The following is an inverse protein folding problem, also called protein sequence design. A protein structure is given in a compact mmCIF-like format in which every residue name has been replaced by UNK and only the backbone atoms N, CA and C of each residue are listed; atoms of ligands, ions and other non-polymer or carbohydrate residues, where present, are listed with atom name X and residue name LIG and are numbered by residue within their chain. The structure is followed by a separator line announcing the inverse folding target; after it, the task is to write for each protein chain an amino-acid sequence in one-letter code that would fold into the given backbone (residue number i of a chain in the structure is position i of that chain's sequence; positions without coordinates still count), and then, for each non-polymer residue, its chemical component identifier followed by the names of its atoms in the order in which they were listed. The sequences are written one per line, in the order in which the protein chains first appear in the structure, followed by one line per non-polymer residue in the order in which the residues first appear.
data_IF_581421479416
#
_entry.id   IF_581421479416
#
_cell.length_a   1.000
_cell.length_b   1.000
_cell.length_c   1.000
_cell.angle_alpha   90.00
_cell.angle_beta   90.00
_cell.angle_gamma   90.00
#
_symmetry.space_group_name_H-M   'P 1'
#
loop_
_entity.id
_entity.type
_entity.pdbx_description
1 polymer ?
#
# COMPACT_ATOMS: atom_id res chain seq x y z
N UNK A 1 -13.41 -3.68 -1.82
CA UNK A 1 -12.52 -3.05 -2.97
C UNK A 1 -11.20 -4.38 -3.37
N UNK A 2 -11.29 -5.06 -2.22
CA UNK A 2 -10.05 -6.13 -2.31
C UNK A 2 -10.62 -7.37 -1.55
N UNK A 3 -9.96 -8.70 -2.84
CA UNK A 3 -10.89 -9.55 -2.29
C UNK A 3 -9.69 -10.39 -1.27
N UNK A 4 -8.46 -10.22 -0.92
CA UNK A 4 -7.73 -10.46 -0.27
C UNK A 4 -8.15 -11.53 1.14
N UNK A 5 -8.91 -10.83 1.44
CA UNK A 5 -9.90 -11.77 2.48
C UNK A 5 -10.89 -12.92 2.12
N UNK A 6 -11.17 -12.73 1.08
CA UNK A 6 -12.39 -14.05 0.59
C UNK A 6 -11.07 -15.52 0.13
N UNK A 7 -9.62 -15.82 0.81
CA UNK A 7 -9.04 -15.95 -0.08
C UNK A 7 -8.01 -17.14 1.89
N UNK A 8 -8.15 -16.57 2.24
CA UNK A 8 -7.69 -16.85 3.45
C UNK A 8 -8.48 -17.94 4.64
N UNK A 9 -9.02 -19.07 3.27
CA UNK A 9 -9.61 -20.46 3.97
C UNK A 9 -8.32 -21.51 4.66
N UNK A 10 -7.11 -21.62 3.98
CA UNK A 10 -6.57 -22.25 4.30
C UNK A 10 -5.12 -21.85 5.71
N UNK A 11 -5.66 -20.77 6.35
CA UNK A 11 -4.58 -19.80 7.16
C UNK A 11 -3.33 -19.83 6.88
N UNK A 12 -3.07 -19.98 5.77
CA UNK A 12 -2.09 -19.58 5.14
C UNK A 12 -1.09 -18.26 5.81
N UNK A 13 -0.13 -18.69 6.45
CA UNK A 13 1.30 -17.37 7.13
C UNK A 13 2.22 -18.14 6.88
N UNK A 14 3.44 -16.59 6.97
CA UNK A 14 4.41 -16.50 7.02
C UNK A 14 4.54 -17.00 8.45
N UNK A 15 6.20 -18.06 8.91
CA UNK A 15 6.45 -18.53 9.99
C UNK A 15 7.86 -18.06 10.42
N UNK A 16 8.03 -18.17 11.41
CA UNK A 16 9.48 -17.89 11.92
C UNK A 16 10.61 -18.64 11.26
N UNK A 17 10.25 -19.94 10.61
CA UNK A 17 11.03 -20.58 9.31
C UNK A 17 11.46 -19.77 8.29
N UNK A 18 10.20 -19.59 7.91
CA UNK A 18 9.76 -18.76 6.86
C UNK A 18 10.99 -17.55 6.77
N UNK A 19 10.94 -16.60 7.56
CA UNK A 19 11.91 -15.64 7.56
C UNK A 19 13.05 -16.00 8.10
N UNK A 20 13.89 -16.75 9.32
CA UNK A 20 15.19 -17.10 8.88
C UNK A 20 15.50 -17.51 8.01
N UNK A 21 15.11 -18.44 6.54
CA UNK A 21 15.83 -18.94 5.99
C UNK A 21 15.66 -17.30 4.74
N UNK A 22 15.19 -17.08 4.45
CA UNK A 22 15.36 -15.45 4.28
C UNK A 22 16.46 -14.52 4.34
N UNK A 23 16.99 -14.61 5.46
CA UNK A 23 17.76 -13.88 6.27
C UNK A 23 19.21 -13.50 5.63
N UNK A 24 19.67 -15.00 4.64
CA UNK A 24 21.00 -14.60 4.14
C UNK A 24 20.96 -13.86 2.34
N UNK A 25 19.54 -13.99 1.71
CA UNK A 25 19.16 -13.39 1.03
C UNK A 25 19.31 -11.83 1.35
N UNK A 26 18.28 -11.61 2.32
CA UNK A 26 17.99 -9.85 2.55
C UNK A 26 19.23 -9.55 2.66
N UNK A 27 20.40 -10.16 3.49
CA UNK A 27 21.39 -9.75 3.74
C UNK A 27 22.17 -9.33 2.25
N UNK A 28 22.00 -10.63 1.63
CA UNK A 28 23.20 -10.54 0.46
C UNK A 28 22.46 -8.78 -0.80
N UNK A 29 21.28 -9.00 -0.46
CA UNK A 29 20.48 -7.77 -1.03
C UNK A 29 20.71 -6.89 -0.17
N UNK A 30 21.37 -6.25 0.65
CA UNK A 30 21.30 -4.94 1.44
C UNK A 30 19.64 -4.18 1.92
N UNK A 31 18.86 -5.27 1.97
CA UNK A 31 17.54 -4.78 2.19
C UNK A 31 17.24 -4.03 3.59
N UNK A 32 16.73 -2.92 3.10
CA UNK A 32 16.65 -1.29 4.23
C UNK A 32 15.65 -2.02 4.97
N UNK A 33 14.55 -1.79 4.10
CA UNK A 33 13.42 -1.99 4.74
C UNK A 33 12.48 -3.26 4.32
N UNK A 34 11.59 -3.95 5.28
CA UNK A 34 10.29 -4.84 4.94
C UNK A 34 9.05 -4.08 5.25
N UNK A 35 7.94 -4.22 4.67
CA UNK A 35 6.50 -3.67 4.67
C UNK A 35 5.72 -4.74 5.05
N UNK A 36 5.68 -5.48 6.38
CA UNK A 36 4.58 -6.25 6.86
C UNK A 36 2.57 -5.54 6.00
N UNK A 37 2.35 -6.66 5.35
CA UNK A 37 1.02 -6.20 4.79
C UNK A 37 0.52 -7.91 4.50
N UNK A 38 -0.96 -8.01 4.05
CA UNK A 38 -1.91 -8.89 3.73
C UNK A 38 -3.01 -8.14 3.61
N UNK A 39 -4.16 -9.10 4.20
CA UNK A 39 -5.54 -9.11 4.55
C UNK A 39 -5.78 -7.83 5.51
N UNK A 40 -4.79 -8.24 6.65
CA UNK A 40 -4.20 -7.70 7.93
C UNK A 40 -3.51 -8.42 8.27
N UNK A 41 -1.83 -8.11 8.42
CA UNK A 41 -0.89 -8.67 8.84
C UNK A 41 -0.91 -9.00 10.53
N UNK A 42 -1.65 -7.88 11.05
CA UNK A 42 -1.91 -8.68 12.65
C UNK A 42 -2.10 -9.77 12.95
N UNK A 43 -3.30 -10.44 11.96
CA UNK A 43 -4.07 -11.81 12.13
C UNK A 43 -2.95 -12.63 12.25
N UNK A 44 -1.23 -12.64 11.70
CA UNK A 44 -0.53 -13.85 11.50
C UNK A 44 -0.18 -13.89 12.80
N UNK A 45 -0.04 -15.10 13.68
CA UNK A 45 0.23 -15.65 14.89
C UNK A 45 1.42 -15.27 15.59
N UNK A 46 2.25 -15.38 14.32
CA UNK A 46 3.58 -15.07 14.29
C UNK A 46 4.32 -13.60 14.17
N UNK A 47 3.41 -12.48 14.11
CA UNK A 47 3.67 -11.39 13.82
C UNK A 47 5.10 -10.60 14.17
N UNK A 48 4.44 -10.06 15.60
CA UNK A 48 5.66 -9.73 16.50
C UNK A 48 7.08 -10.40 16.48
N UNK A 49 6.88 -11.83 16.14
CA UNK A 49 8.41 -12.31 16.46
C UNK A 49 9.02 -11.88 14.63
N UNK A 50 8.05 -12.40 13.71
CA UNK A 50 8.58 -12.28 12.60
C UNK A 50 9.21 -10.51 12.41
N UNK A 51 8.86 -9.73 13.20
CA UNK A 51 8.93 -8.04 13.64
C UNK A 51 10.77 -8.26 14.35
N UNK A 52 10.20 -8.67 15.35
CA UNK A 52 11.33 -8.95 16.12
C UNK A 52 12.91 -9.53 15.39
N UNK A 53 12.42 -10.98 14.64
CA UNK A 53 13.75 -11.16 13.50
C UNK A 53 14.47 -10.45 12.85
N UNK A 54 13.07 -9.57 12.22
CA UNK A 54 13.40 -8.66 11.03
C UNK A 54 14.53 -7.15 11.36
N UNK A 55 13.70 -6.65 12.77
CA UNK A 55 14.78 -5.56 13.69
C UNK A 55 16.23 -6.11 14.28
N UNK A 56 16.35 -7.58 14.61
CA UNK A 56 17.23 -7.78 14.93
C UNK A 56 18.19 -7.63 13.66
N UNK A 57 18.54 -7.78 12.95
CA UNK A 57 18.98 -7.44 11.70
C UNK A 57 19.17 -6.17 11.23
N UNK A 58 19.02 -5.15 11.95
CA UNK A 58 18.76 -3.43 11.66
C UNK A 58 18.01 -3.29 10.74
N UNK A 59 16.82 -4.38 9.78
CA UNK A 59 15.39 -4.12 8.80
C UNK A 59 15.03 -3.04 9.42
N UNK A 60 14.54 -2.39 8.83
CA UNK A 60 13.18 -1.34 9.07
C UNK A 60 11.93 -2.03 8.83
N UNK A 61 10.97 -1.86 10.17
CA UNK A 61 10.34 -2.97 9.90
C UNK A 61 8.95 -1.74 10.09
N UNK A 62 7.90 -1.78 8.61
CA UNK A 62 6.59 -0.96 8.81
C UNK A 62 5.30 -1.84 8.40
N UNK A 63 4.27 -1.16 9.22
CA UNK A 63 3.10 -2.20 8.79
C UNK A 63 1.88 -1.22 8.65
N UNK A 64 1.37 -2.22 7.12
CA UNK A 64 0.36 -1.65 7.07
C UNK A 64 -1.36 -2.28 6.92
N UNK A 65 -2.18 -1.31 8.03
CA UNK A 65 -2.68 -1.52 8.61
C UNK A 65 -4.21 -1.86 8.58
N UNK A 66 -5.11 -2.29 8.58
CA UNK A 66 -6.50 -1.40 8.92
C UNK A 66 -6.86 -0.55 9.96
N UNK A 67 -6.21 -0.85 11.26
CA UNK A 67 -6.00 0.01 12.56
C UNK A 67 -7.26 -0.68 13.05
N UNK A 68 -7.63 -2.03 12.86
CA UNK A 68 -8.99 -2.18 13.87
C UNK A 68 -8.32 -3.17 15.32
N UNK A 69 -7.02 -3.41 15.36
CA UNK A 69 -6.60 -3.87 16.53
C UNK A 69 -4.78 -3.51 16.96
N UNK A 70 -4.60 -1.93 16.66
CA UNK A 70 -3.39 -1.22 17.08
C UNK A 70 -3.72 -0.76 18.87
N UNK A 71 -4.75 -0.70 18.98
CA UNK A 71 -5.10 -0.62 20.54
C UNK A 71 -4.41 -1.25 21.48
N UNK A 72 -4.72 -2.73 21.34
CA UNK A 72 -4.81 -3.77 22.21
C UNK A 72 -3.41 -4.37 21.65
N UNK A 73 -2.96 -3.75 20.67
CA UNK A 73 -1.11 -4.28 20.32
C UNK A 73 -0.26 -3.30 20.33
N UNK A 74 -0.62 -2.20 20.78
CA UNK A 74 0.40 -0.47 21.05
C UNK A 74 1.96 -0.72 21.55
N UNK A 75 1.85 -1.73 22.71
CA UNK A 75 3.36 -2.05 23.11
C UNK A 75 4.21 -2.68 22.32
N UNK A 76 3.76 -3.56 21.79
CA UNK A 76 4.74 -4.73 20.73
C UNK A 76 4.73 -3.77 19.64
N UNK A 77 3.49 -2.97 18.88
CA UNK A 77 4.07 -2.46 18.02
C UNK A 77 4.83 -1.00 18.00
N UNK A 78 5.20 -0.44 19.68
CA UNK A 78 5.92 0.39 19.63
C UNK A 78 7.85 -0.10 20.04
N UNK A 79 7.74 -1.67 20.17
CA UNK A 79 8.57 -2.25 20.19
C UNK A 79 8.98 -2.58 19.29
N UNK A 80 8.67 -3.29 18.17
CA UNK A 80 9.02 -4.00 16.86
C UNK A 80 8.54 -3.65 15.36
N UNK A 81 7.83 -2.37 15.49
CA UNK A 81 7.16 -2.02 13.96
C UNK A 81 7.62 -0.15 14.19
N UNK A 82 8.92 0.05 13.39
CA UNK A 82 9.13 1.24 13.07
C UNK A 82 7.90 2.54 12.73
N UNK A 83 7.35 2.19 11.97
CA UNK A 83 6.27 3.13 11.81
C UNK A 83 4.71 2.27 11.42
N UNK A 84 3.60 3.08 10.96
CA UNK A 84 2.26 2.27 10.86
C UNK A 84 2.11 3.28 9.37
N UNK A 85 1.59 2.41 8.83
CA UNK A 85 0.38 3.00 7.25
C UNK A 85 -0.97 2.17 7.93
N UNK A 86 -1.70 2.81 7.76
CA UNK A 86 -3.27 3.44 8.33
C UNK A 86 -4.27 2.96 7.39
N UNK A 87 -5.14 2.87 6.53
CA UNK A 87 -6.15 3.15 5.81
C UNK A 87 -7.58 3.90 6.62
N UNK A 88 -7.42 5.09 6.03
CA UNK A 88 -8.83 6.29 5.91
C UNK A 88 -9.30 6.33 4.80
N UNK A 89 -10.72 5.91 4.80
CA UNK A 89 -11.47 5.74 3.66
C UNK A 89 -12.31 7.10 3.46
N UNK A 90 -12.83 7.66 4.57
CA UNK A 90 -14.10 8.60 4.78
C UNK A 90 -14.08 9.35 6.17
N UNK A 91 -14.89 10.08 6.83
CA UNK A 91 -15.72 10.09 8.09
C UNK A 91 -16.19 8.53 8.57
N UNK A 92 -16.14 8.91 9.81
CA UNK A 92 -16.68 7.44 10.50
C UNK A 92 -17.97 6.69 10.28
N UNK A 93 -18.89 7.37 9.21
CA UNK A 93 -20.11 6.57 8.63
C UNK A 93 -19.42 5.76 7.48
N UNK A 94 -18.84 6.74 6.83
CA UNK A 94 -18.67 6.20 5.14
C UNK A 94 -17.25 5.44 5.22
N UNK A 95 -16.37 5.48 6.49
CA UNK A 95 -14.86 4.45 6.17
C UNK A 95 -16.22 3.33 7.08
N UNK A 96 -16.98 3.57 8.01
CA UNK A 96 -17.74 1.64 8.39
C UNK A 96 -17.95 1.38 7.25
N UNK A 97 -18.73 1.58 6.09
CA UNK A 97 -20.23 1.33 5.24
C UNK A 97 -18.43 0.97 4.08
N UNK A 98 -17.37 1.16 4.01
CA UNK A 98 -16.68 1.10 2.77
C UNK A 98 -16.37 -0.34 2.93
N UNK A 99 -15.70 -0.34 4.37
CA UNK A 99 -15.07 -1.27 5.18
C UNK A 99 -15.84 -2.56 5.62
N UNK A 100 -16.98 -2.05 5.38
CA UNK A 100 -18.41 -3.24 5.87
C UNK A 100 -18.13 -3.65 7.57
N UNK A 101 -17.59 -2.43 8.54
CA UNK A 101 -16.97 -3.26 9.89
C UNK A 101 -17.70 -1.84 10.62
N UNK A 102 -18.55 -2.41 11.08
CA UNK A 102 -19.03 -1.37 12.82
C UNK A 102 -18.20 -0.99 13.42
N UNK A 103 -18.22 0.14 13.47
CA UNK A 103 -16.72 0.97 14.54
C UNK A 103 -15.68 0.77 14.17
N UNK A 104 -15.38 0.59 12.79
CA UNK A 104 -13.63 0.36 12.01
C UNK A 104 -13.22 1.93 12.35
N UNK A 105 -13.69 2.77 11.91
CA UNK A 105 -13.24 4.11 12.45
C UNK A 105 -12.78 4.58 13.55
N UNK A 106 -13.80 4.19 14.59
CA UNK A 106 -13.86 4.35 16.14
C UNK A 106 -12.35 3.75 16.40
N UNK A 107 -12.24 2.10 16.02
CA UNK A 107 -11.34 1.70 16.44
C UNK A 107 -9.76 1.79 15.94
N UNK A 108 -9.96 2.19 14.72
CA UNK A 108 -8.60 3.43 14.52
C UNK A 108 -8.06 4.05 15.22
N UNK A 109 -9.47 5.41 15.40
CA UNK A 109 -8.79 6.63 15.77
C UNK A 109 -8.33 5.86 17.17
N UNK A 110 -9.10 5.45 18.24
CA UNK A 110 -8.61 5.13 19.58
C UNK A 110 -7.48 4.34 19.26
N UNK A 111 -6.69 3.87 18.48
CA UNK A 111 -5.43 2.86 18.22
C UNK A 111 -4.66 4.09 18.26
N UNK A 112 -4.95 4.48 17.05
CA UNK A 112 -3.56 6.03 16.68
C UNK A 112 -3.69 7.22 17.92
N UNK A 113 -4.66 7.21 18.36
CA UNK A 113 -4.92 8.24 19.81
C UNK A 113 -3.48 7.58 20.98
N UNK A 114 -4.23 6.41 21.04
CA UNK A 114 -3.43 5.59 21.99
C UNK A 114 -1.86 5.18 22.11
N UNK A 115 -1.17 5.03 20.76
CA UNK A 115 -0.33 5.53 19.68
C UNK A 115 0.49 6.19 20.26
N UNK A 116 -0.11 7.30 20.15
CA UNK A 116 0.46 8.75 20.10
C UNK A 116 0.28 9.51 21.50
N UNK A 117 -0.15 8.89 22.22
CA UNK A 117 0.19 9.40 24.20
C UNK A 117 1.04 8.57 24.75
N UNK A 118 1.21 7.07 24.04
CA UNK A 118 2.55 6.42 24.62
C UNK A 118 4.04 7.15 24.07
N UNK A 119 3.56 7.47 22.81
CA UNK A 119 5.21 7.87 22.42
C UNK A 119 4.46 8.99 20.78
N UNK A 120 4.68 10.30 21.32
CA UNK A 120 4.06 11.61 20.02
C UNK A 120 4.60 11.81 18.83
N UNK A 121 6.13 11.52 18.91
CA UNK A 121 6.81 10.99 17.70
C UNK A 121 6.44 10.00 16.95
N UNK A 122 5.89 9.41 17.39
CA UNK A 122 5.94 7.43 16.67
C UNK A 122 5.31 8.24 15.05
N UNK A 123 5.32 7.49 14.24
CA UNK A 123 5.15 7.60 12.60
C UNK A 123 3.78 6.86 12.50
N UNK A 124 2.81 7.67 11.81
CA UNK A 124 1.84 7.37 11.31
C UNK A 124 1.26 7.55 9.98
N UNK A 125 1.34 7.05 8.77
CA UNK A 125 0.79 7.25 7.64
C UNK A 125 -0.11 6.78 7.56
N UNK A 126 -1.55 8.01 7.01
CA UNK A 126 -2.81 7.69 6.25
C UNK A 126 -2.34 7.06 4.90
N UNK A 127 -3.33 5.66 4.43
CA UNK A 127 -3.48 5.95 3.26
C UNK A 127 -4.51 5.40 2.55
N UNK A 128 -5.50 6.40 1.50
CA UNK A 128 -6.94 6.40 1.26
C UNK A 128 -6.68 6.22 -0.27
N UNK A 129 -7.59 5.19 -0.47
CA UNK A 129 -7.77 4.67 -2.07
C UNK A 129 -9.01 5.51 -2.25
N UNK A 130 -8.77 6.73 -3.42
CA UNK A 130 -9.96 7.26 -3.58
C UNK A 130 -10.50 6.80 -5.30
N UNK A 131 -11.91 6.61 -5.00
CA UNK A 131 -12.72 5.94 -6.06
C UNK A 131 -13.78 6.69 -5.68
N UNK A 132 -15.58 6.23 -6.31
CA UNK A 132 -16.52 6.75 -6.77
C UNK A 132 -17.09 6.85 -5.29
N UNK A 133 -16.69 5.98 -4.23
CA UNK A 133 -18.12 6.13 -2.83
C UNK A 133 -17.15 7.58 -1.66
N UNK A 134 -16.04 7.57 -2.66
CA UNK A 134 -15.31 8.62 -1.13
C UNK A 134 -14.58 9.88 -1.69
N UNK A 135 -14.59 10.05 -2.89
CA UNK A 135 -13.72 11.22 -3.74
C UNK A 135 -14.65 12.56 -3.33
N UNK A 136 -16.07 12.48 -2.73
CA UNK A 136 -16.86 14.01 -2.64
C UNK A 136 -16.61 13.73 -0.78
N UNK A 137 -15.82 12.86 -0.44
CA UNK A 137 -15.63 12.73 1.12
C UNK A 137 -14.10 13.23 1.42
N UNK A 138 -12.93 13.86 0.07
CA UNK A 138 -11.71 13.52 0.60
C UNK A 138 -11.07 14.95 1.34
N UNK A 139 -11.99 15.91 1.36
CA UNK A 139 -11.29 17.01 2.70
C UNK A 139 -11.72 16.66 3.76
N UNK A 140 -12.93 15.78 4.33
CA UNK A 140 -13.17 15.15 5.63
C UNK A 140 -11.96 14.63 6.13
N UNK A 141 -11.48 13.53 5.10
CA UNK A 141 -10.47 12.39 5.06
C UNK A 141 -9.35 13.56 5.65
N UNK A 142 -8.90 13.91 5.07
CA UNK A 142 -7.56 15.45 5.19
C UNK A 142 -7.84 15.65 6.55
N UNK A 143 -8.80 16.30 6.89
CA UNK A 143 -9.36 16.64 8.36
C UNK A 143 -9.30 15.35 9.58
N UNK A 144 -9.82 14.79 9.28
CA UNK A 144 -9.95 13.27 9.81
C UNK A 144 -8.29 13.27 10.89
N UNK A 145 -7.59 12.61 9.26
CA UNK A 145 -6.23 12.30 9.77
C UNK A 145 -5.42 13.67 10.41
N UNK A 146 -5.73 14.61 10.40
CA UNK A 146 -5.07 15.77 11.21
C UNK A 146 -5.36 15.86 12.60
N UNK A 147 -6.94 15.30 12.53
CA UNK A 147 -7.92 15.82 14.17
C UNK A 147 -7.22 14.31 14.72
N UNK A 148 -6.71 13.54 14.39
CA UNK A 148 -6.14 11.92 14.99
C UNK A 148 -4.32 12.33 15.22
N UNK A 149 -3.94 13.29 15.47
CA UNK A 149 -2.27 13.77 15.11
C UNK A 149 -1.82 13.18 14.15
N UNK A 150 -2.12 12.32 13.10
CA UNK A 150 -1.33 11.47 11.73
C UNK A 150 -0.47 12.37 11.36
N UNK A 151 0.68 11.95 10.77
CA UNK A 151 1.98 12.89 10.52
C UNK A 151 1.60 12.91 8.80
N UNK A 152 1.34 11.91 8.47
CA UNK A 152 1.26 12.33 6.72
C UNK A 152 -0.13 11.71 6.56
N UNK A 153 -0.38 12.08 5.28
CA UNK A 153 -1.76 11.64 4.24
C UNK A 153 -1.24 11.09 3.07
N UNK A 154 -1.79 10.02 2.22
CA UNK A 154 -1.64 9.57 1.11
C UNK A 154 -2.41 9.32 -0.04
N UNK A 155 -2.52 9.45 -1.37
CA UNK A 155 -3.72 9.27 -1.47
C UNK A 155 -3.31 8.60 -3.33
N UNK A 156 -4.10 7.69 -3.74
CA UNK A 156 -4.02 6.83 -4.87
C UNK A 156 -5.33 6.88 -5.38
N UNK A 157 -5.64 6.34 -7.09
CA UNK A 157 -6.67 5.98 -7.52
C UNK A 157 -7.08 4.63 -6.99
N UNK A 158 -8.28 3.79 -7.28
CA UNK A 158 -8.90 2.24 -7.09
C UNK A 158 -7.87 1.63 -8.49
N UNK A 159 -7.32 0.47 -8.22
CA UNK A 159 -6.91 -0.37 -8.72
C UNK A 159 -8.36 -1.64 -9.49
N UNK A 160 -8.77 -1.47 -10.33
CA UNK A 160 -9.84 -2.31 -10.84
C UNK A 160 -9.49 -3.37 -12.37
N UNK A 161 -8.77 -3.12 -12.46
CA UNK A 161 -8.33 -4.01 -13.43
C UNK A 161 -7.16 -4.81 -13.80
N UNK A 162 -6.19 -4.94 -12.75
CA UNK A 162 -5.22 -5.97 -12.38
C UNK A 162 -6.04 -7.04 -11.67
N UNK A 163 -5.19 -8.68 -11.66
CA UNK A 163 -5.39 -9.94 -10.70
C UNK A 163 -4.59 -9.60 -9.18
N UNK A 164 -4.01 -8.40 -9.24
CA UNK A 164 -3.81 -8.26 -7.98
C UNK A 164 -4.83 -8.03 -6.74
N UNK A 165 -4.27 -8.65 -5.26
CA UNK A 165 -5.58 -8.39 -4.52
C UNK A 165 -5.97 -9.46 -4.41
N UNK A 166 -5.37 -10.68 -4.51
CA UNK A 166 -6.00 -12.29 -4.87
C UNK A 166 -7.26 -12.39 -5.74
N UNK A 167 -7.06 -11.50 -6.59
CA UNK A 167 -8.09 -11.20 -7.76
C UNK A 167 -7.83 -12.97 -8.42
N UNK A 168 -8.59 -13.65 -9.34
CA UNK A 168 -8.26 -14.80 -10.10
C UNK A 168 -8.31 -14.32 -11.42
N UNK A 169 -9.51 -13.09 -11.66
CA UNK A 169 -8.70 -12.75 -12.73
C UNK A 169 -9.19 -11.18 -12.36
N UNK A 170 -9.34 -10.30 -13.31
CA UNK A 170 -9.70 -8.73 -13.42
C UNK A 170 -10.90 -8.89 -13.28
N UNK A 171 -11.56 -8.04 -12.51
CA UNK A 171 -12.99 -8.11 -12.06
C UNK A 171 -13.70 -7.83 -13.75
N UNK A 172 -15.45 -7.85 -13.88
CA UNK A 172 -15.96 -7.91 -14.99
C UNK A 172 -16.10 -6.35 -14.55
N UNK A 173 -16.81 -5.74 -15.90
CA UNK A 173 -16.76 -4.46 -15.88
C UNK A 173 -17.91 -3.86 -15.29
N UNK A 174 -19.36 -4.89 -14.84
CA UNK A 174 -20.28 -4.14 -13.93
C UNK A 174 -19.26 -3.88 -12.55
N UNK A 175 -18.79 -4.83 -12.34
CA UNK A 175 -17.99 -4.79 -11.01
C UNK A 175 -16.54 -3.63 -10.85
N UNK A 176 -16.15 -3.32 -11.98
CA UNK A 176 -15.12 -2.32 -12.18
C UNK A 176 -16.12 -1.06 -12.22
N UNK A 177 -17.42 -0.39 -12.27
CA UNK A 177 -17.87 -0.05 -12.89
C UNK A 177 -18.74 1.12 -11.18
N UNK A 178 -18.52 0.01 -10.01
CA UNK A 178 -19.11 0.05 -8.74
C UNK A 178 -17.85 0.87 -8.47
N UNK A 179 -16.36 0.47 -8.47
CA UNK A 179 -15.96 1.50 -8.02
C UNK A 179 -15.01 2.55 -8.72
N UNK A 180 -15.35 2.59 -10.06
CA UNK A 180 -15.00 3.92 -10.81
C UNK A 180 -15.39 4.90 -10.88
N UNK A 181 -15.11 6.25 -10.41
CA UNK A 181 -15.62 7.20 -11.21
C UNK A 181 -16.23 7.50 -12.52
N UNK A 182 -17.63 7.42 -12.32
CA UNK A 182 -17.98 7.40 -14.07
C UNK A 182 -17.60 9.18 -14.74
N UNK A 183 -17.78 8.61 -15.77
CA UNK A 183 -17.47 9.68 -17.02
C UNK A 183 -18.61 10.83 -16.43
N UNK A 184 -19.53 10.67 -16.12
CA UNK A 184 -21.05 11.74 -15.80
C UNK A 184 -20.22 12.63 -14.59
N UNK A 185 -19.38 12.42 -13.56
CA UNK A 185 -19.47 12.41 -12.32
C UNK A 185 -17.53 12.83 -11.98
N UNK A 186 -16.92 12.90 -13.77
CA UNK A 186 -15.38 13.34 -13.76
C UNK A 186 -15.39 15.16 -13.45
N UNK A 187 -16.28 15.91 -13.96
CA UNK A 187 -16.20 17.41 -13.87
C UNK A 187 -16.30 17.48 -12.37
N UNK A 188 -17.20 16.78 -11.45
CA UNK A 188 -17.20 16.25 -9.84
C UNK A 188 -15.87 16.40 -9.38
N UNK A 189 -14.93 15.55 -9.79
CA UNK A 189 -13.99 14.82 -9.15
C UNK A 189 -12.87 16.21 -9.84
N UNK A 190 -12.78 16.83 -10.72
CA UNK A 190 -12.08 17.87 -11.36
C UNK A 190 -12.41 18.85 -10.04
N UNK A 191 -13.78 19.38 -10.29
CA UNK A 191 -14.27 20.31 -9.02
C UNK A 191 -13.21 20.16 -7.64
N UNK A 192 -13.49 19.13 -7.08
CA UNK A 192 -12.95 18.63 -6.23
C UNK A 192 -11.27 18.37 -5.99
N UNK A 193 -10.31 17.95 -6.77
CA UNK A 193 -9.17 17.88 -6.96
C UNK A 193 -8.81 19.38 -6.84
N UNK A 194 -9.51 20.41 -7.67
CA UNK A 194 -9.17 21.84 -7.94
C UNK A 194 -9.35 22.61 -6.23
N UNK A 195 -10.42 22.15 -5.90
CA UNK A 195 -11.00 22.44 -4.05
C UNK A 195 -9.44 22.08 -3.40
N UNK A 196 -9.35 20.74 -3.09
CA UNK A 196 -8.19 19.77 -2.13
C UNK A 196 -6.97 20.64 -2.99
N UNK A 197 -6.67 20.85 -3.61
CA UNK A 197 -5.26 21.85 -4.31
C UNK A 197 -5.43 23.21 -3.84
N UNK A 198 -6.34 23.63 -3.81
CA UNK A 198 -6.69 25.31 -3.38
C UNK A 198 -6.27 25.73 -1.72
N UNK A 199 -7.16 24.83 -1.29
CA UNK A 199 -7.78 24.92 0.29
C UNK A 199 -6.69 24.54 1.22
N UNK A 200 -5.49 23.31 0.91
CA UNK A 200 -4.65 22.55 1.20
C UNK A 200 -3.00 23.14 1.05
N UNK A 201 -2.61 24.19 0.51
CA UNK A 201 -1.42 24.52 0.04
C UNK A 201 -0.53 23.89 0.70
N UNK A 202 -0.79 25.14 2.41
CA UNK A 202 0.21 24.65 3.37
C UNK A 202 0.35 23.59 3.98
N UNK A 203 -0.57 22.18 3.80
CA UNK A 203 -0.51 20.83 3.85
C UNK A 203 0.04 19.70 2.81
N UNK A 204 0.66 20.66 1.36
CA UNK A 204 0.85 20.47 0.51
C UNK A 204 2.80 21.04 0.51
N UNK A 205 3.03 22.11 1.09
CA UNK A 205 4.29 22.44 1.52
C UNK A 205 4.88 21.83 2.68
N UNK A 206 4.12 21.48 4.19
CA UNK A 206 4.77 20.94 4.70
C UNK A 206 4.97 19.33 4.78
N UNK A 207 4.56 18.69 3.12
CA UNK A 207 4.71 17.11 3.20
C UNK A 207 3.40 16.48 4.15
N UNK A 208 2.68 17.25 4.99
CA UNK A 208 1.34 16.27 5.34
C UNK A 208 0.33 15.44 4.33
N UNK A 209 0.51 16.07 3.07
CA UNK A 209 -0.27 15.63 1.67
C UNK A 209 1.04 15.16 1.32
N UNK A 210 1.50 13.30 1.29
CA UNK A 210 2.49 13.12 0.82
C UNK A 210 2.72 13.29 -1.11
N UNK A 211 1.79 13.12 -1.79
CA UNK A 211 1.40 13.45 -2.76
C UNK A 211 2.00 14.88 -3.22
N UNK A 212 2.62 15.47 -4.91
CA UNK A 212 2.73 16.45 -5.50
C UNK A 212 1.29 17.19 -6.10
N UNK A 213 0.88 18.06 -5.80
CA UNK A 213 -0.22 18.68 -6.89
C UNK A 213 -0.43 17.87 -8.12
N UNK A 214 0.74 17.69 -8.52
CA UNK A 214 0.70 17.21 -9.94
C UNK A 214 0.22 15.73 -9.72
N UNK A 215 0.80 15.03 -8.90
CA UNK A 215 -0.16 13.39 -8.58
C UNK A 215 -1.24 13.24 -7.76
N UNK A 216 -1.93 14.53 -7.30
CA UNK A 216 -3.18 14.87 -7.09
C UNK A 216 -3.69 14.65 -8.40
N UNK A 217 -3.44 15.60 -9.35
CA UNK A 217 -4.17 15.91 -10.70
C UNK A 217 -4.40 14.39 -11.50
N UNK A 218 -3.35 13.68 -11.27
CA UNK A 218 -3.15 12.60 -11.96
C UNK A 218 -4.36 11.49 -11.50
N UNK A 219 -4.95 11.15 -10.89
CA UNK A 219 -6.00 10.84 -10.14
C UNK A 219 -7.48 11.18 -11.15
N UNK A 220 -7.74 12.23 -11.40
CA UNK A 220 -8.67 12.39 -12.51
C UNK A 220 -8.23 12.31 -14.06
N UNK A 221 -7.09 12.46 -14.48
CA UNK A 221 -6.27 12.05 -15.78
C UNK A 221 -6.27 10.22 -15.76
N UNK A 222 -5.83 9.02 -14.86
CA UNK A 222 -6.72 8.16 -14.22
C UNK A 222 -7.81 7.46 -14.28
N UNK A 223 -8.62 7.89 -14.11
CA UNK A 223 -10.13 7.71 -14.40
C UNK A 223 -10.65 8.10 -15.69
N UNK A 224 -10.48 9.44 -16.20
CA UNK A 224 -11.00 9.82 -17.75
C UNK A 224 -10.29 8.99 -18.40
N UNK A 225 -8.57 8.11 -18.37
CA UNK A 225 -8.37 7.60 -18.85
C UNK A 225 -8.90 5.89 -19.59
N UNK A 226 -10.10 5.62 -18.08
CA UNK A 226 -11.26 4.46 -19.00
C UNK A 226 -12.17 4.75 -19.52
N UNK A 227 -12.09 6.18 -19.77
CA UNK A 227 -13.34 6.56 -21.03
C UNK A 227 -12.62 6.82 -22.06
N UNK A 228 -11.41 6.64 -22.68
CA UNK A 228 -10.85 7.15 -23.29
C UNK A 228 -10.34 8.77 -23.74
N UNK A 229 -11.06 9.62 -22.49
CA UNK A 229 -10.73 10.88 -22.75
C UNK A 229 -9.21 11.19 -22.97
N UNK A 230 -8.61 10.75 -22.54
CA UNK A 230 -6.73 10.93 -22.49
C UNK A 230 -6.03 9.79 -21.87
N UNK A 231 -4.79 9.79 -22.27
CA UNK A 231 -3.97 8.23 -21.96
C UNK A 231 -3.86 8.39 -20.14
N UNK A 232 -3.20 7.15 -20.14
CA UNK A 232 -3.25 6.68 -18.37
C UNK A 232 -2.03 7.65 -17.80
N UNK A 233 -1.84 8.22 -16.97
CA UNK A 233 -0.57 8.91 -16.36
C UNK A 233 0.50 8.39 -16.40
N UNK A 234 1.44 8.84 -16.90
CA UNK A 234 2.92 8.53 -17.45
C UNK A 234 3.54 8.09 -15.91
N UNK A 235 4.36 7.07 -15.66
CA UNK A 235 5.10 7.24 -14.47
C UNK A 235 5.85 6.18 -14.48
N UNK A 236 7.22 6.75 -13.88
CA UNK A 236 8.18 5.77 -13.62
C UNK A 236 8.51 5.02 -12.57
N UNK A 237 8.62 3.75 -12.78
CA UNK A 237 8.57 2.37 -11.80
C UNK A 237 10.10 2.16 -12.12
N UNK A 238 10.43 1.49 -10.76
CA UNK A 238 11.94 0.56 -10.96
C UNK A 238 11.38 -0.68 -9.94
N UNK A 239 10.21 -1.38 -9.38
CA UNK A 239 9.95 -1.96 -8.42
C UNK A 239 10.64 -2.46 -8.31
N UNK A 240 10.17 -4.01 -9.83
CA UNK A 240 10.98 -5.34 -9.79
C UNK A 240 12.64 -5.52 -10.21
N UNK A 241 13.05 -3.82 -9.73
CA UNK A 241 14.95 -4.07 -9.75
C UNK A 241 15.42 -3.70 -7.89
N UNK A 242 14.22 -3.24 -7.35
CA UNK A 242 14.37 -2.73 -6.12
C UNK A 242 13.78 -3.04 -5.26
N UNK A 243 12.72 -4.22 -5.37
CA UNK A 243 11.70 -4.46 -4.13
C UNK A 243 11.27 -6.00 -4.76
N UNK A 244 10.51 -6.78 -3.93
CA UNK A 244 9.92 -8.19 -3.89
C UNK A 244 8.77 -8.14 -3.44
N UNK A 245 8.08 -9.14 -3.61
CA UNK A 245 6.53 -9.07 -2.65
C UNK A 245 7.06 -10.82 -1.92
N UNK A 246 6.59 -11.04 -1.50
CA UNK A 246 6.66 -12.37 -0.99
C UNK A 246 4.85 -12.68 -0.01
N UNK A 247 4.53 -13.46 -0.71
CA UNK A 247 3.25 -13.67 0.24
C UNK A 247 2.91 -14.46 1.07
N UNK A 248 2.03 -14.47 1.84
CA UNK A 248 1.76 -15.78 2.66
C UNK A 248 1.87 -17.28 2.94
N UNK A 249 1.95 -17.72 1.36
CA UNK A 249 2.31 -18.99 0.81
C UNK A 249 3.64 -19.28 0.50
N UNK A 250 4.28 -18.07 0.46
CA UNK A 250 5.69 -18.20 0.19
C UNK A 250 6.25 -17.92 -1.56
N UNK A 251 4.74 -17.59 -1.97
CA UNK A 251 4.79 -16.92 -3.44
C UNK A 251 5.63 -15.89 -3.33
N UNK A 252 6.73 -15.92 -4.72
CA UNK A 252 7.03 -14.81 -4.67
C UNK A 252 7.22 -13.86 -5.91
N UNK A 253 6.41 -12.96 -5.90
CA UNK A 253 6.41 -11.79 -7.24
C UNK A 253 7.65 -10.67 -7.29
N UNK A 254 7.65 -10.29 -8.34
CA UNK A 254 8.33 -9.21 -8.87
C UNK A 254 7.88 -7.77 -8.35
N UNK A 255 6.87 -7.71 -8.50
CA UNK A 255 5.66 -6.83 -7.71
C UNK A 255 4.37 -7.14 -7.75
N UNK A 256 3.78 -6.65 -7.10
CA UNK A 256 2.25 -7.03 -6.46
C UNK A 256 1.09 -7.31 -7.21
N UNK A 257 1.80 -6.68 -9.05
CA UNK A 257 1.06 -6.72 -9.79
C UNK A 257 1.17 -7.67 -10.42
N UNK A 258 2.40 -8.71 -10.84
CA UNK A 258 2.69 -9.52 -11.82
C UNK A 258 2.81 -10.57 -11.08
N UNK A 259 3.11 -11.49 -12.53
CA UNK A 259 2.71 -13.31 -11.74
C UNK A 259 3.80 -13.50 -10.96
N UNK A 260 3.85 -14.88 -10.03
CA UNK A 260 4.61 -15.09 -9.00
C UNK A 260 5.91 -16.16 -10.09
N UNK A 261 6.74 -15.71 -9.34
CA UNK A 261 8.31 -16.14 -10.11
C UNK A 261 9.16 -17.39 -9.37
N UNK A 262 8.45 -17.69 -8.09
CA UNK A 262 8.92 -18.55 -7.85
C UNK A 262 8.11 -19.20 -6.23
N UNK A 263 8.52 -19.67 -5.42
CA UNK A 263 8.48 -19.89 -4.14
C UNK A 263 9.76 -19.69 -2.81
N UNK A 264 9.93 -19.43 -1.88
CA UNK A 264 10.88 -19.22 -1.02
C UNK A 264 11.08 -20.47 -0.07
N UNK A 265 9.57 -21.31 0.15
CA UNK A 265 9.85 -22.45 0.58
C UNK A 265 10.44 -23.61 -0.16
N UNK A 266 10.35 -23.22 -1.58
CA UNK A 266 11.25 -24.38 -2.91
C UNK A 266 12.75 -24.22 -3.04
N UNK A 267 13.25 -22.75 -2.69
CA UNK A 267 14.18 -22.23 -2.99
C UNK A 267 14.91 -21.26 -2.61
N UNK A 268 15.83 -20.39 -2.13
CA UNK A 268 16.22 -19.11 -1.24
C UNK A 268 15.74 -18.09 -2.60
N UNK A 269 15.72 -16.90 -1.72
CA UNK A 269 15.04 -15.56 -2.12
C UNK A 269 15.94 -14.87 -3.29
N UNK A 270 17.44 -15.31 -3.24
CA UNK A 270 18.12 -14.90 -4.09
C UNK A 270 18.34 -15.77 -5.37
N UNK A 271 18.45 -16.78 -5.16
CA UNK A 271 17.99 -17.80 -6.51
C UNK A 271 16.89 -17.34 -7.21
N UNK A 272 15.47 -17.11 -6.40
CA UNK A 272 14.17 -16.89 -7.11
C UNK A 272 14.59 -15.78 -8.18
N UNK A 273 14.74 -14.35 -7.59
CA UNK A 273 15.04 -13.45 -8.09
C UNK A 273 16.72 -13.29 -8.72
N UNK A 274 16.66 -14.42 -9.29
CA UNK A 274 18.23 -14.62 -10.52
C UNK A 274 17.68 -14.93 -10.95
N UNK A 275 16.42 -16.16 -11.34
CA UNK A 275 16.15 -17.41 -12.22
C UNK A 275 15.81 -16.68 -13.04
N UNK A 276 15.76 -17.55 -14.41
CA UNK A 276 15.98 -17.29 -15.90
C UNK A 276 14.71 -16.41 -16.21
N UNK A 277 13.17 -16.84 -15.24
CA UNK A 277 12.09 -16.41 -15.58
C UNK A 277 11.95 -14.97 -14.78
N UNK A 278 12.90 -14.78 -13.54
CA UNK A 278 13.27 -13.54 -13.13
C UNK A 278 13.78 -12.47 -13.65
N UNK A 279 14.89 -13.04 -14.96
CA UNK A 279 15.76 -12.40 -15.34
C UNK A 279 14.66 -11.87 -17.36
N UNK A 280 14.30 -12.83 -17.40
CA UNK A 280 13.31 -12.43 -18.69
C UNK A 280 12.71 -11.91 -18.14
N UNK A 281 11.64 -11.84 -16.99
CA UNK A 281 10.51 -10.92 -16.86
C UNK A 281 11.29 -9.09 -16.62
N UNK A 282 12.26 -9.42 -16.26
CA UNK A 282 12.47 -8.36 -16.21
C UNK A 282 13.60 -7.37 -17.33
N UNK A 283 13.85 -8.71 -18.38
CA UNK A 283 14.25 -7.55 -19.70
C UNK A 283 13.39 -7.40 -21.02
N UNK A 284 12.31 -8.17 -20.36
CA UNK A 284 11.08 -8.19 -21.26
C UNK A 284 10.10 -6.76 -21.24
N UNK A 285 10.50 -6.75 -20.00
CA UNK A 285 9.46 -5.62 -19.03
C UNK A 285 9.46 -4.14 -19.62
N UNK A 286 8.60 -3.48 -20.44
CA UNK A 286 8.13 -2.11 -20.77
C UNK A 286 7.13 -1.52 -20.45
N UNK A 287 7.66 -1.13 -19.30
CA UNK A 287 5.93 0.06 -18.55
C UNK A 287 5.69 0.93 -19.09
N UNK A 288 5.60 0.88 -20.94
CA UNK A 288 4.89 2.27 -21.56
C UNK A 288 3.72 1.30 -22.49
N UNK A 289 4.62 0.48 -22.70
CA UNK A 289 3.39 -0.88 -23.44
C UNK A 289 2.69 -1.50 -22.77
N UNK A 290 3.52 -2.36 -21.61
CA UNK A 290 2.24 -3.52 -20.26
C UNK A 290 1.33 -3.24 -19.68
N UNK A 291 -0.09 -3.39 -20.27
CA UNK A 291 -1.18 -3.22 -19.79
C UNK A 291 -1.26 -3.29 -18.02
N UNK A 292 -0.45 -3.96 -17.56
CA UNK A 292 -1.02 -3.94 -16.00
C UNK A 292 0.05 -2.68 -15.66
N UNK A 293 1.12 -2.28 -16.33
CA UNK A 293 1.99 -1.08 -15.64
C UNK A 293 1.13 0.02 -16.19
N UNK A 294 0.88 0.15 -17.14
CA UNK A 294 0.59 1.66 -17.85
C UNK A 294 -0.96 2.22 -17.07
N UNK A 295 -1.67 0.62 -16.36
CA UNK A 295 -2.78 0.76 -15.61
C UNK A 295 -2.39 1.32 -14.25
N UNK A 296 -1.24 0.99 -13.81
CA UNK A 296 -0.90 0.71 -12.06
C UNK A 296 -1.06 1.84 -10.98
N UNK A 297 -1.45 1.40 -10.31
CA UNK A 297 -1.83 2.81 -9.36
C UNK A 297 -0.89 3.17 -7.88
N UNK A 298 0.34 2.11 -8.34
CA UNK A 298 1.55 1.99 -7.12
C UNK A 298 3.01 2.12 -7.48
N UNK A 299 2.91 2.96 -8.51
CA UNK A 299 4.23 3.10 -9.09
C UNK A 299 5.77 3.52 -7.91
N UNK A 300 6.65 2.55 -7.61
CA UNK A 300 7.89 2.68 -6.84
C UNK A 300 9.10 3.06 -7.74
N UNK A 301 9.69 4.01 -8.03
CA UNK A 301 11.00 4.71 -8.29
C UNK A 301 12.07 5.05 -7.52
N UNK A 302 12.70 4.25 -6.65
CA UNK A 302 13.74 4.66 -5.89
C UNK A 302 15.28 4.85 -6.75
N UNK A 303 15.48 5.92 -5.79
CA UNK A 303 17.00 7.06 -6.54
C UNK A 303 17.96 5.76 -6.29
N UNK A 304 19.34 5.04 -7.37
CA UNK A 304 19.96 4.88 -6.96
C UNK A 304 21.34 5.07 -5.96
N UNK A 305 20.91 6.40 -5.45
CA UNK A 305 21.31 7.69 -4.14
C UNK A 305 20.97 7.59 -3.41
N UNK A 306 19.63 6.96 -3.19
CA UNK A 306 18.77 7.01 -1.95
C UNK A 306 19.15 5.69 -0.99
N UNK A 307 20.03 4.57 -1.54
CA UNK A 307 20.82 3.51 -0.80
C UNK A 307 22.22 4.13 -0.32
N UNK A 308 22.38 4.78 -0.71
CA UNK A 308 23.80 5.74 -0.26
C UNK A 308 23.49 6.50 0.90
N UNK A 309 22.17 7.24 1.21
CA UNK A 309 21.93 8.24 2.19
C UNK A 309 21.56 7.53 3.29
N UNK A 310 20.97 6.21 3.00
CA UNK A 310 20.71 5.13 4.52
C UNK A 310 21.34 4.62 4.64
N UNK A 311 22.90 4.81 4.73
CA UNK A 311 23.54 4.32 4.87
C UNK A 311 25.21 5.11 5.90
N UNK A 312 23.94 6.19 6.48
CA UNK A 312 24.96 7.31 7.73
C UNK A 312 23.58 7.35 8.84
#
# INVERSE_FOLDING_TARGET
MCDIWKDNKNLKQLTETDINDLLSSLKKFGTQQVVMSGGEALLNTNFFRLCEILKNQGIKVSLLTTGLSIKNNAEQLLKWVDDLIVSIDGDELLHDAIRNIPNAFKKLKEGVEYIKQLNPAYRITARTVIHRLNFRNWQAIINEAKTMGINQVSFLPADVSSHAFNRQTAWAEPKQHEILISEKELPELQETIFYIINNNKRLFDNHFIAESTLKIQNIYQYYAAFYGLNPFPYKKCNAPWVSTVVEADGSVRPCFFHDVIGNIRDTSLDKILNSDKAIQFRKGLDMDTNDTCVKCVCALNLSPLANLAAGK
#
